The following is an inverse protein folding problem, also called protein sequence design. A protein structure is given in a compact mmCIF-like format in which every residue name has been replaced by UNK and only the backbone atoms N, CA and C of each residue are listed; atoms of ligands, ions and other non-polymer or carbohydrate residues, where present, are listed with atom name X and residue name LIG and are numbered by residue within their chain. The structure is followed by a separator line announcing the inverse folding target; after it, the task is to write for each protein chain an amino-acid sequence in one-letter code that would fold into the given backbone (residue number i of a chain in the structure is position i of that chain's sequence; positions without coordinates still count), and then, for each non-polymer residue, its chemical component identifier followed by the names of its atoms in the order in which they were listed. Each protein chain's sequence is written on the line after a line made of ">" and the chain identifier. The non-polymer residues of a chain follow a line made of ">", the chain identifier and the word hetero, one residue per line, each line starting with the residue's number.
data_IF_471086386288
#
_entry.id   IF_471086386288
#
_cell.length_a   1.000
_cell.length_b   1.000
_cell.length_c   1.000
_cell.angle_alpha   90.00
_cell.angle_beta   90.00
_cell.angle_gamma   90.00
#
_symmetry.space_group_name_H-M   'P 1'
#
loop_
_entity.id
_entity.type
_entity.pdbx_description
1 polymer ?
#
# COMPACT_ATOMS: atom_id res chain seq x y z
N UNK A 1 -20.53 14.10 11.15
CA UNK A 1 -20.41 12.38 10.20
C UNK A 1 -19.60 11.46 11.54
N UNK A 2 -20.08 10.44 11.92
CA UNK A 2 -19.41 9.13 12.27
C UNK A 2 -18.59 8.98 11.93
N UNK A 3 -17.23 8.76 12.57
CA UNK A 3 -15.90 8.24 11.91
C UNK A 3 -16.36 6.58 12.05
N UNK A 4 -16.88 5.84 11.17
CA UNK A 4 -16.93 4.36 11.78
C UNK A 4 -15.67 3.93 11.71
N UNK A 5 -15.14 3.95 12.75
CA UNK A 5 -13.70 3.34 12.70
C UNK A 5 -13.81 1.19 12.74
N UNK A 6 -13.67 1.29 11.17
CA UNK A 6 -14.31 -0.60 11.12
C UNK A 6 -13.20 -0.80 11.77
N UNK A 7 -13.12 -1.74 12.45
CA UNK A 7 -12.00 -2.82 13.30
C UNK A 7 -11.94 -3.57 12.64
N UNK A 8 -10.75 -3.65 11.67
CA UNK A 8 -10.23 -4.46 10.90
C UNK A 8 -9.16 -5.47 11.84
N UNK A 9 -9.97 -6.89 11.46
CA UNK A 9 -8.82 -8.03 12.45
C UNK A 9 -7.32 -7.82 11.27
N UNK A 10 -6.33 -8.19 12.53
CA UNK A 10 -4.73 -8.34 11.94
C UNK A 10 -4.96 -9.07 10.07
N UNK A 11 -5.88 -10.32 10.51
CA UNK A 11 -5.71 -11.15 9.17
C UNK A 11 -6.37 -10.12 8.21
N UNK A 12 -7.64 -10.11 8.60
CA UNK A 12 -8.02 -8.71 7.44
C UNK A 12 -7.08 -8.16 6.69
N UNK A 13 -6.48 -7.04 7.38
CA UNK A 13 -5.38 -6.18 6.96
C UNK A 13 -4.08 -6.88 6.44
N UNK A 14 -4.00 -8.20 6.88
CA UNK A 14 -2.68 -8.82 6.14
C UNK A 14 -3.39 -9.38 4.20
N UNK A 15 -4.80 -9.67 4.42
CA UNK A 15 -5.15 -10.07 2.86
C UNK A 15 -4.83 -8.25 2.07
N UNK A 16 -5.20 -7.44 2.85
CA UNK A 16 -5.61 -6.17 2.50
C UNK A 16 -4.18 -5.74 2.15
N UNK A 17 -3.16 -6.45 2.76
CA UNK A 17 -1.71 -5.61 2.46
C UNK A 17 -1.23 -6.39 0.85
N UNK A 18 -1.99 -8.07 0.86
CA UNK A 18 -1.21 -9.08 0.01
C UNK A 18 -2.42 -8.21 -1.29
N UNK A 19 -3.17 -7.87 -1.30
CA UNK A 19 -4.20 -7.40 -2.29
C UNK A 19 -3.79 -5.67 -3.08
N UNK A 20 -2.67 -4.75 -2.16
CA UNK A 20 -2.80 -3.96 -2.34
C UNK A 20 -1.18 -3.90 -3.28
N UNK A 21 -0.29 -4.62 -2.44
CA UNK A 21 0.93 -5.28 -3.10
C UNK A 21 0.72 -5.92 -4.21
N UNK A 22 -0.46 -6.68 -4.95
CA UNK A 22 -0.60 -7.33 -5.76
C UNK A 22 -1.16 -6.20 -7.16
N UNK A 23 -1.84 -5.43 -6.51
CA UNK A 23 -2.74 -4.24 -7.36
C UNK A 23 -1.27 -3.30 -7.95
N UNK A 24 -0.45 -2.85 -6.86
CA UNK A 24 0.54 -2.24 -7.44
C UNK A 24 1.87 -3.03 -8.03
N UNK A 25 2.01 -4.26 -8.08
CA UNK A 25 2.60 -5.09 -9.49
C UNK A 25 1.73 -5.29 -10.59
N UNK A 26 0.49 -5.36 -10.48
CA UNK A 26 0.19 -5.11 -11.56
C UNK A 26 0.42 -3.81 -13.01
N UNK A 27 0.29 -2.77 -11.95
CA UNK A 27 -0.35 -1.13 -11.89
C UNK A 27 1.26 -0.89 -12.73
N UNK A 28 2.07 -1.04 -12.07
CA UNK A 28 3.94 -1.51 -12.49
C UNK A 28 3.97 -1.86 -13.36
N UNK A 29 3.49 -2.89 -13.99
CA UNK A 29 3.87 -3.97 -15.37
C UNK A 29 5.19 -4.56 -14.88
N UNK A 30 5.65 -5.06 -13.68
CA UNK A 30 6.55 -5.49 -13.36
C UNK A 30 6.62 -6.05 -11.91
N UNK A 31 7.50 -7.22 -11.33
CA UNK A 31 7.30 -7.53 -10.36
C UNK A 31 7.98 -6.49 -8.97
N UNK A 32 7.07 -7.04 -8.27
CA UNK A 32 7.05 -5.97 -6.79
C UNK A 32 8.48 -5.44 -6.36
N UNK A 33 8.97 -4.07 -7.04
CA UNK A 33 10.48 -3.53 -6.29
C UNK A 33 10.76 -3.79 -4.51
N UNK A 34 11.86 -3.45 -4.25
CA UNK A 34 11.55 -3.38 -2.77
C UNK A 34 11.72 -2.25 -1.95
N UNK A 35 11.41 -2.31 -0.57
CA UNK A 35 10.83 -1.29 -0.45
C UNK A 35 11.20 -0.03 -0.42
N UNK A 36 12.45 0.17 -0.72
CA UNK A 36 13.66 1.25 -0.96
C UNK A 36 13.57 1.98 -2.41
N UNK A 37 13.07 0.88 -3.36
CA UNK A 37 12.93 1.48 -4.60
C UNK A 37 11.38 1.68 -4.52
N UNK A 38 10.51 1.35 -3.98
CA UNK A 38 9.04 2.08 -3.47
C UNK A 38 9.18 3.23 -3.25
N UNK A 39 9.97 3.83 -2.23
CA UNK A 39 9.91 5.01 -1.40
C UNK A 39 10.82 5.90 -2.40
N UNK A 40 11.98 5.30 -3.20
CA UNK A 40 12.54 6.52 -4.06
C UNK A 40 11.52 6.74 -5.36
N UNK A 41 10.39 5.88 -6.02
CA UNK A 41 9.43 6.03 -6.56
C UNK A 41 8.89 7.26 -6.12
N UNK A 42 8.13 6.73 -5.11
CA UNK A 42 7.18 7.71 -4.00
C UNK A 42 7.73 9.50 -4.22
N UNK A 43 9.14 9.56 -3.90
CA UNK A 43 9.79 10.77 -3.33
C UNK A 43 9.88 11.47 -4.49
N UNK A 44 10.44 10.66 -5.55
CA UNK A 44 11.05 10.96 -7.14
C UNK A 44 9.19 11.66 -7.90
N UNK A 45 8.24 11.10 -7.63
CA UNK A 45 6.90 11.46 -8.39
C UNK A 45 7.13 10.18 -9.65
N UNK A 46 7.72 9.55 -9.15
CA UNK A 46 7.78 8.52 -10.46
C UNK A 46 6.51 7.75 -10.56
N UNK A 47 5.22 7.80 -9.35
CA UNK A 47 3.78 6.87 -9.70
C UNK A 47 2.88 8.43 -10.06
N UNK A 48 2.29 7.69 -11.30
CA UNK A 48 0.79 7.80 -11.59
C UNK A 48 -0.09 8.05 -10.18
N UNK A 49 -1.19 9.23 -10.55
CA UNK A 49 -2.26 9.24 -9.38
C UNK A 49 -2.58 8.20 -8.61
N UNK A 50 -2.47 7.29 -9.85
CA UNK A 50 -3.41 5.98 -8.97
C UNK A 50 -2.58 5.12 -8.29
N UNK A 51 -1.26 4.62 -8.64
CA UNK A 51 -0.08 3.57 -8.53
C UNK A 51 0.23 4.93 -6.95
N UNK A 52 0.08 6.02 -6.79
CA UNK A 52 0.52 6.67 -5.51
C UNK A 52 -1.08 6.53 -4.48
N UNK A 53 -2.05 6.31 -4.90
CA UNK A 53 -3.15 6.25 -3.93
C UNK A 53 -2.92 4.92 -3.62
N UNK A 54 -2.69 3.51 -4.05
CA UNK A 54 -2.68 2.40 -3.96
C UNK A 54 -1.05 2.25 -2.72
N UNK A 55 0.01 2.55 -3.52
CA UNK A 55 1.11 3.20 -2.51
C UNK A 55 1.03 3.42 -1.44
N UNK A 56 0.28 5.04 -0.98
CA UNK A 56 -0.55 5.18 0.30
C UNK A 56 -1.29 4.54 1.09
N UNK A 57 -2.09 3.73 0.42
CA UNK A 57 -2.90 2.66 1.15
C UNK A 57 -2.16 1.87 1.62
N UNK A 58 -1.21 1.57 0.90
CA UNK A 58 -0.49 -0.04 1.63
C UNK A 58 0.45 0.93 2.22
N UNK A 59 0.91 2.05 2.43
CA UNK A 59 1.43 2.21 4.33
C UNK A 59 0.43 2.55 4.61
N UNK A 60 -0.67 2.75 4.73
CA UNK A 60 -1.38 2.76 6.25
C UNK A 60 -1.58 1.60 6.70
N UNK A 61 -1.98 0.36 5.65
CA UNK A 61 -2.01 -1.02 6.37
C UNK A 61 -1.15 -1.66 6.64
N UNK A 62 0.38 -1.18 6.35
CA UNK A 62 1.45 -1.57 7.24
C UNK A 62 1.68 -0.79 8.35
N UNK A 63 1.17 0.31 8.20
CA UNK A 63 1.30 1.37 9.73
C UNK A 63 0.14 0.73 10.57
N UNK A 64 -0.99 0.20 10.17
CA UNK A 64 -1.89 0.09 11.31
C UNK A 64 -1.82 -1.90 11.46
N UNK A 65 -0.35 -2.00 10.67
CA UNK A 65 -0.21 -3.57 11.48
C UNK A 65 1.19 -3.51 12.58
N UNK A 66 1.74 -2.34 12.38
CA UNK A 66 2.53 -2.38 12.79
C UNK A 66 4.03 -3.22 12.78
N UNK A 67 3.78 -3.35 11.37
CA UNK A 67 5.16 -3.51 11.17
C UNK A 67 6.38 -2.33 10.45
N UNK A 68 7.00 -2.11 11.45
CA UNK A 68 8.00 -1.27 10.80
C UNK A 68 9.56 -1.25 11.29
#
# INVERSE_FOLDING_TARGET
>A
MKLKVRRFTNAELRARQRDLRAKLTESLGMALPSDDVLKELAWSGGFTYEQRDIYDELRRVESLLGER
#
